data_IF_552177112796
#
_entry.id   IF_552177112796
#
_cell.length_a   1.000
_cell.length_b   1.000
_cell.length_c   1.000
_cell.angle_alpha   90.00
_cell.angle_beta   90.00
_cell.angle_gamma   90.00
#
_symmetry.space_group_name_H-M   'P 1'
#
loop_
_entity.id
_entity.type
_entity.pdbx_description
1 polymer ?
#
# COMPACT_ATOMS: atom_id res chain seq x y z
N UNK A 1 40.86 9.80 29.61
CA UNK A 1 40.12 8.84 28.52
C UNK A 1 39.74 7.46 29.29
N UNK A 2 38.50 7.61 29.71
CA UNK A 2 38.16 6.59 30.48
C UNK A 2 36.27 7.18 30.45
N UNK A 3 36.17 7.96 29.71
CA UNK A 3 34.41 8.75 30.04
C UNK A 3 34.06 8.27 28.65
N UNK A 4 34.67 8.27 27.38
CA UNK A 4 34.21 7.90 26.24
C UNK A 4 33.88 7.08 25.73
N UNK A 5 34.42 5.55 26.60
CA UNK A 5 33.97 4.40 26.37
C UNK A 5 32.53 3.84 26.51
N UNK A 6 32.09 4.28 27.53
CA UNK A 6 30.85 4.12 27.87
C UNK A 6 29.51 4.69 27.19
N UNK A 7 29.62 5.66 26.33
CA UNK A 7 28.58 6.23 25.93
C UNK A 7 28.88 5.50 24.08
N UNK A 8 29.96 4.61 23.74
CA UNK A 8 29.63 3.80 22.65
C UNK A 8 29.16 2.60 22.91
N UNK A 9 28.56 2.18 23.83
CA UNK A 9 27.49 0.84 24.72
C UNK A 9 26.33 1.54 24.67
N UNK A 10 25.72 2.53 24.26
CA UNK A 10 24.22 2.73 24.63
C UNK A 10 23.21 2.97 23.49
N UNK A 11 24.11 3.11 21.98
CA UNK A 11 22.91 3.36 21.57
C UNK A 11 22.71 2.20 20.42
N UNK A 12 23.41 1.15 20.53
CA UNK A 12 23.02 -0.18 20.08
C UNK A 12 22.01 -0.92 19.55
N UNK A 13 20.70 -0.96 20.68
CA UNK A 13 20.40 -1.31 21.16
C UNK A 13 18.22 -0.73 20.78
N UNK A 14 18.15 -0.18 19.95
CA UNK A 14 16.80 -0.23 19.46
C UNK A 14 16.68 -0.18 18.16
N UNK A 15 17.03 -1.03 17.62
CA UNK A 15 16.41 -2.12 16.10
C UNK A 15 15.72 -2.98 16.72
N UNK A 16 14.59 -2.70 17.45
CA UNK A 16 13.59 -3.07 17.38
C UNK A 16 12.91 -3.12 16.02
N UNK A 17 13.43 -3.25 14.98
CA UNK A 17 12.31 -3.71 13.79
C UNK A 17 11.46 -4.92 14.07
N UNK A 18 10.44 -4.61 14.92
CA UNK A 18 9.09 -5.67 15.11
C UNK A 18 9.06 -5.45 13.67
N UNK A 19 9.93 -7.12 13.53
CA UNK A 19 8.87 -7.81 12.21
C UNK A 19 8.03 -8.66 12.89
N UNK A 20 7.02 -7.83 12.22
CA UNK A 20 5.58 -8.33 12.09
C UNK A 20 5.89 -9.46 11.23
N UNK A 21 6.19 -10.80 11.93
CA UNK A 21 5.95 -12.24 11.45
C UNK A 21 4.40 -12.10 11.35
N UNK A 22 3.47 -11.81 11.00
CA UNK A 22 2.44 -12.24 10.54
C UNK A 22 2.52 -13.24 9.58
N UNK A 23 1.99 -14.23 10.15
CA UNK A 23 1.79 -15.62 9.18
C UNK A 23 1.04 -15.37 8.41
N UNK A 24 1.36 -15.52 7.22
CA UNK A 24 1.04 -15.38 5.72
C UNK A 24 -0.18 -16.72 5.74
N UNK A 25 -1.27 -16.23 6.67
CA UNK A 25 -2.47 -17.01 6.09
C UNK A 25 -2.66 -16.83 4.57
N UNK A 26 -1.89 -17.84 4.05
CA UNK A 26 -1.89 -17.45 2.56
C UNK A 26 -3.28 -17.86 1.75
N UNK A 27 -4.23 -16.90 2.28
CA UNK A 27 -5.60 -16.57 1.49
C UNK A 27 -4.84 -16.01 0.32
N UNK A 28 -5.26 -16.77 -1.24
CA UNK A 28 -5.03 -17.27 -2.38
C UNK A 28 -4.93 -15.99 -2.84
N UNK A 29 -4.77 -14.50 -2.70
CA UNK A 29 -4.90 -13.19 -3.37
C UNK A 29 -5.03 -13.59 -4.75
N UNK A 30 -6.01 -13.20 -5.43
CA UNK A 30 -5.78 -13.07 -6.89
C UNK A 30 -5.30 -11.99 -6.76
N UNK A 31 -4.18 -11.97 -8.18
CA UNK A 31 -3.17 -11.08 -8.52
C UNK A 31 -3.37 -10.44 -9.70
N UNK A 32 -3.96 -9.10 -10.79
CA UNK A 32 -4.49 -9.42 -12.20
C UNK A 32 -3.81 -8.40 -12.72
N UNK A 33 -2.86 -8.22 -13.28
CA UNK A 33 -2.15 -7.32 -13.50
C UNK A 33 -1.95 -7.29 -15.43
N UNK A 34 -2.60 -6.18 -15.82
CA UNK A 34 -2.96 -5.98 -16.95
C UNK A 34 -1.36 -5.12 -17.63
N UNK A 35 -1.51 -5.60 -19.06
CA UNK A 35 -0.25 -4.22 -19.31
C UNK A 35 -0.44 -3.19 -19.14
N UNK A 36 1.01 -2.77 -19.09
CA UNK A 36 1.39 -1.35 -18.65
C UNK A 36 2.21 -0.88 -19.89
N UNK A 37 2.94 0.52 -20.31
CA UNK A 37 3.42 1.27 -21.18
C UNK A 37 4.37 1.91 -20.20
N UNK A 38 3.86 2.53 -18.75
CA UNK A 38 4.19 3.27 -17.61
C UNK A 38 5.69 3.15 -16.90
N UNK A 39 5.10 1.00 -16.23
CA UNK A 39 5.35 0.81 -15.13
C UNK A 39 6.25 -0.45 -15.92
N UNK A 40 7.27 -0.98 -15.38
CA UNK A 40 7.77 -2.49 -15.79
C UNK A 40 7.01 -3.65 -14.97
N UNK A 41 6.76 -4.64 -14.70
CA UNK A 41 5.96 -5.76 -14.20
C UNK A 41 6.91 -5.42 -13.05
N UNK A 42 8.09 -5.23 -12.47
CA UNK A 42 8.56 -5.31 -10.88
C UNK A 42 8.19 -3.96 -10.35
N UNK A 43 8.12 -2.72 -11.09
CA UNK A 43 7.60 -1.66 -10.47
C UNK A 43 5.78 -2.02 -9.97
N UNK A 44 5.17 -2.35 -10.47
CA UNK A 44 3.85 -3.22 -10.32
C UNK A 44 3.65 -3.97 -8.98
N UNK A 45 4.59 -5.24 -9.39
CA UNK A 45 4.68 -6.09 -8.16
C UNK A 45 5.07 -5.78 -7.36
N UNK A 46 6.35 -4.55 -7.06
CA UNK A 46 6.64 -3.72 -5.55
C UNK A 46 5.47 -2.68 -5.57
N UNK A 47 4.60 -2.47 -6.08
CA UNK A 47 3.47 -1.64 -5.21
C UNK A 47 2.43 -2.66 -4.70
N UNK A 48 2.21 -3.78 -5.74
CA UNK A 48 1.15 -4.87 -5.41
C UNK A 48 2.06 -5.36 -3.66
N UNK A 49 3.00 -5.61 -3.57
CA UNK A 49 3.68 -5.88 -2.37
C UNK A 49 3.36 -5.06 -0.92
N UNK A 50 3.56 -3.62 -1.56
CA UNK A 50 3.40 -2.56 -0.64
C UNK A 50 2.30 -2.57 0.11
N UNK A 51 0.92 -2.85 -1.00
CA UNK A 51 -0.73 -2.72 -0.61
C UNK A 51 -0.40 -3.91 0.24
N UNK A 52 -0.25 -5.40 0.26
CA UNK A 52 -0.41 -6.47 0.69
C UNK A 52 -0.24 -6.08 2.27
N UNK A 53 0.74 -5.34 2.31
CA UNK A 53 1.94 -5.31 3.76
C UNK A 53 1.09 -4.23 4.47
N UNK A 54 0.45 -3.80 3.75
CA UNK A 54 0.04 -2.11 4.83
C UNK A 54 -1.78 -1.98 4.69
N UNK A 55 -2.34 -3.24 4.04
CA UNK A 55 -4.04 -3.56 4.15
C UNK A 55 -3.79 -4.18 5.52
N UNK A 56 -4.66 -3.57 6.19
CA UNK A 56 -5.04 -4.12 8.04
C UNK A 56 -5.98 -3.35 7.94
N UNK A 57 -7.26 -3.47 6.98
CA UNK A 57 -8.47 -3.55 8.05
C UNK A 57 -9.03 -4.19 8.76
N UNK A 58 -10.01 -4.41 9.80
CA UNK A 58 -10.28 -4.72 10.85
C UNK A 58 -11.64 -5.16 10.36
N UNK A 59 -11.40 -6.86 10.91
CA UNK A 59 -12.46 -7.68 10.53
C UNK A 59 -12.61 -7.66 8.66
N UNK A 60 -11.70 -7.48 7.68
CA UNK A 60 -11.40 -7.64 6.35
C UNK A 60 -10.34 -8.36 5.88
N UNK A 61 -10.71 -9.16 5.10
CA UNK A 61 -9.94 -10.15 4.09
C UNK A 61 -9.96 -9.58 2.94
N UNK A 62 -8.82 -9.39 2.36
CA UNK A 62 -8.14 -8.83 1.00
C UNK A 62 -8.44 -10.38 0.09
N UNK A 63 -8.75 -10.06 -0.87
CA UNK A 63 -9.21 -11.40 -2.28
C UNK A 63 -8.81 -10.86 -3.36
N UNK A 64 -8.57 -9.33 -3.84
CA UNK A 64 -7.96 -9.37 -4.87
C UNK A 64 -7.24 -7.94 -4.82
N UNK A 65 -6.12 -8.09 -5.61
CA UNK A 65 -5.53 -6.77 -6.40
C UNK A 65 -5.21 -6.55 -7.79
N UNK A 66 -5.32 -5.50 -8.35
CA UNK A 66 -5.88 -5.59 -9.95
C UNK A 66 -4.75 -3.87 -10.07
N UNK A 67 -3.97 -3.82 -11.47
CA UNK A 67 -3.44 -2.77 -11.87
C UNK A 67 -4.21 -3.42 -13.73
N UNK A 68 -4.84 -2.02 -13.92
CA UNK A 68 -4.95 -1.34 -15.20
C UNK A 68 -4.87 -0.05 -15.42
N UNK A 69 -4.14 0.09 -16.61
CA UNK A 69 -3.61 1.46 -16.46
C UNK A 69 -4.29 2.48 -17.02
N UNK A 70 -5.46 1.97 -17.50
CA UNK A 70 -6.68 3.35 -18.00
C UNK A 70 -7.21 3.65 -16.72
N UNK A 71 -7.60 2.38 -15.73
CA UNK A 71 -8.32 3.02 -14.29
C UNK A 71 -6.61 3.50 -13.80
N UNK A 72 -6.11 2.97 -13.42
CA UNK A 72 -4.60 4.01 -12.84
C UNK A 72 -4.64 5.59 -13.08
N UNK A 73 -4.23 5.54 -14.43
CA UNK A 73 -4.51 6.99 -15.15
C UNK A 73 -5.61 7.62 -14.77
N UNK A 74 -6.50 7.41 -14.77
CA UNK A 74 -8.09 8.14 -14.23
C UNK A 74 -7.56 8.59 -12.91
N UNK A 75 -7.61 8.09 -12.02
CA UNK A 75 -7.37 7.84 -10.19
C UNK A 75 -5.44 8.57 -10.36
N UNK A 76 -4.69 8.53 -10.52
CA UNK A 76 -3.81 9.27 -10.79
C UNK A 76 -4.06 11.29 -10.87
N UNK A 77 -4.71 11.18 -12.26
CA UNK A 77 -5.29 12.82 -12.63
C UNK A 77 -5.94 12.63 -11.96
N UNK A 78 -7.42 12.35 -10.46
CA UNK A 78 -7.78 12.72 -9.72
C UNK A 78 -6.77 13.21 -8.91
N UNK A 79 -6.16 12.31 -8.25
CA UNK A 79 -5.77 12.29 -6.99
C UNK A 79 -4.10 13.76 -7.64
N UNK A 80 -3.58 13.82 -8.46
CA UNK A 80 -3.21 15.01 -8.62
C UNK A 80 -3.38 16.61 -8.80
N UNK A 81 -5.13 16.09 -9.10
CA UNK A 81 -6.19 17.85 -9.13
C UNK A 81 -6.67 18.16 -7.83
N UNK A 82 -7.11 16.91 -7.16
CA UNK A 82 -8.15 17.06 -6.41
C UNK A 82 -7.77 16.35 -4.90
N UNK A 83 -6.78 15.45 -4.78
CA UNK A 83 -6.24 14.78 -3.63
C UNK A 83 -5.14 15.24 -3.11
N UNK A 84 -4.64 14.39 -2.00
CA UNK A 84 -2.89 14.91 -1.89
C UNK A 84 -1.91 15.45 -2.70
N UNK A 85 -1.83 14.78 -4.10
CA UNK A 85 -1.10 14.86 -4.77
C UNK A 85 -1.13 16.76 -5.64
N UNK A 86 -2.15 17.88 -5.13
CA UNK A 86 -2.34 18.68 -5.51
C UNK A 86 -1.69 19.63 -4.59
N UNK A 87 -0.95 19.03 -3.45
CA UNK A 87 -0.43 19.55 -2.39
C UNK A 87 0.89 19.31 -1.82
N UNK A 88 1.27 18.11 -2.32
CA UNK A 88 2.55 17.42 -1.92
C UNK A 88 3.82 17.34 -3.70
N UNK A 89 2.73 17.75 -4.79
CA UNK A 89 3.79 18.10 -6.11
C UNK A 89 4.19 16.91 -6.32
N UNK A 90 4.08 15.48 -5.81
CA UNK A 90 4.86 14.61 -7.20
C UNK A 90 4.33 14.26 -8.24
N UNK A 91 5.51 13.52 -8.68
CA UNK A 91 5.39 13.58 -10.65
C UNK A 91 4.26 12.47 -10.43
N UNK A 92 3.59 12.37 -11.71
CA UNK A 92 2.63 11.51 -12.11
C UNK A 92 3.42 10.69 -12.78
N UNK A 93 4.64 9.94 -13.13
CA UNK A 93 5.77 8.77 -12.99
C UNK A 93 5.87 8.34 -11.92
N UNK A 94 5.56 9.00 -10.88
CA UNK A 94 6.26 8.84 -9.40
C UNK A 94 4.36 8.21 -8.80
N UNK A 95 3.61 8.18 -9.23
CA UNK A 95 2.18 7.52 -8.65
C UNK A 95 1.63 6.46 -9.25
N UNK A 96 1.30 5.56 -9.28
CA UNK A 96 0.44 4.14 -9.68
C UNK A 96 -0.32 4.41 -8.65
N UNK A 97 -1.90 3.87 -8.98
CA UNK A 97 -2.96 3.11 -8.41
C UNK A 97 -3.17 1.86 -8.58
N UNK A 98 -3.24 1.63 -7.72
CA UNK A 98 -4.02 -0.20 -7.77
C UNK A 98 -5.49 -0.17 -7.01
N UNK A 99 -6.18 -1.31 -7.53
CA UNK A 99 -7.79 -1.25 -7.42
C UNK A 99 -7.62 -3.07 -6.92
N UNK A 100 -8.68 -2.75 -5.06
CA UNK A 100 -8.39 -4.33 -4.60
C UNK A 100 -9.80 -4.47 -4.19
N UNK A 101 -10.48 -6.17 -4.16
CA UNK A 101 -11.43 -6.63 -3.73
C UNK A 101 -11.16 -6.76 -1.90
N UNK A 102 -11.92 -6.76 -0.90
CA UNK A 102 -12.04 -7.43 -0.07
C UNK A 102 -13.16 -7.70 0.52
N UNK A 103 -13.49 -8.40 1.72
CA UNK A 103 -14.82 -9.35 2.05
C UNK A 103 -14.41 -8.72 3.56
N UNK A 104 -15.42 -8.47 4.14
CA UNK A 104 -15.96 -8.08 5.63
C UNK A 104 -16.50 -8.90 6.58
N UNK A 105 -15.98 -9.51 7.19
CA UNK A 105 -16.91 -10.53 7.99
C UNK A 105 -17.98 -9.99 8.33
N UNK A 106 -18.84 -11.01 9.56
CA UNK A 106 -20.05 -10.53 10.15
C UNK A 106 -20.11 -10.17 11.20
N UNK A 107 -19.28 -10.30 12.28
CA UNK A 107 -18.63 -9.70 13.37
C UNK A 107 -19.10 -8.56 14.10
N UNK A 108 -19.51 -7.77 12.81
CA UNK A 108 -19.08 -6.54 13.22
C UNK A 108 -18.60 -5.48 13.88
N UNK A 109 -16.66 -6.06 13.56
CA UNK A 109 -16.03 -5.33 14.79
C UNK A 109 -15.17 -4.51 13.83
N UNK A 110 -15.14 -4.44 12.75
CA UNK A 110 -14.63 -3.67 11.95
C UNK A 110 -15.77 -2.04 12.23
N UNK A 111 -15.08 -0.55 11.98
CA UNK A 111 -15.70 0.30 12.62
C UNK A 111 -16.43 1.34 12.11
N UNK A 112 -15.91 1.09 10.36
CA UNK A 112 -16.26 2.13 9.45
C UNK A 112 -17.41 1.31 8.12
N UNK A 113 -16.85 -0.19 7.74
CA UNK A 113 -17.47 -0.62 7.27
C UNK A 113 -18.12 -1.61 7.46
N UNK A 114 -19.55 -2.09 6.10
CA UNK A 114 -20.65 -2.99 6.86
C UNK A 114 -20.19 -4.44 6.88
N UNK A 115 -20.64 -4.74 8.23
CA UNK A 115 -20.68 -6.33 8.23
C UNK A 115 -20.85 -7.44 7.28
N UNK A 116 -20.23 -8.41 6.34
CA UNK A 116 -20.84 -9.20 5.73
C UNK A 116 -20.96 -8.38 3.78
N UNK A 117 -20.36 -7.61 3.93
CA UNK A 117 -19.94 -6.76 2.79
C UNK A 117 -18.57 -7.14 2.00
N UNK A 118 -19.15 -6.91 0.43
CA UNK A 118 -17.78 -7.55 0.07
C UNK A 118 -17.90 -5.33 -0.90
N UNK A 119 -17.06 -5.34 -0.31
CA UNK A 119 -16.20 -4.01 -1.29
C UNK A 119 -15.11 -4.18 -2.50
N UNK A 120 -15.61 -3.96 -3.70
CA UNK A 120 -14.84 -4.16 -4.91
C UNK A 120 -14.61 -2.93 -5.88
N UNK A 121 -13.52 -2.57 -6.16
CA UNK A 121 -12.91 -1.87 -7.29
C UNK A 121 -12.46 -0.63 -6.23
N UNK A 122 -12.18 -1.33 -4.98
CA UNK A 122 -11.57 0.36 -3.90
C UNK A 122 -10.02 0.56 -4.16
N UNK A 123 -9.80 1.99 -4.03
CA UNK A 123 -8.51 2.54 -4.78
C UNK A 123 -7.60 2.54 -3.61
N UNK A 124 -6.45 2.49 -4.73
CA UNK A 124 -5.34 2.85 -3.71
C UNK A 124 -4.12 3.59 -4.41
N UNK A 125 -3.89 4.94 -3.96
CA UNK A 125 -2.74 5.79 -4.50
C UNK A 125 -1.42 5.37 -3.86
N UNK A 126 -0.71 5.03 -4.59
CA UNK A 126 0.58 4.70 -4.11
C UNK A 126 1.86 5.86 -5.05
N UNK A 127 2.77 6.18 -3.96
CA UNK A 127 3.59 6.86 -4.68
C UNK A 127 5.24 6.80 -4.28
N UNK A 128 6.05 7.23 -4.62
CA UNK A 128 7.81 7.17 -4.34
C UNK A 128 8.12 8.69 -4.65
N UNK A 129 9.18 8.77 -4.09
CA UNK A 129 10.03 9.81 -4.30
C UNK A 129 10.76 9.72 -5.78
N UNK A 130 11.34 8.44 -6.53
CA UNK A 130 11.90 8.43 -7.55
C UNK A 130 11.80 7.07 -8.15
N UNK A 131 12.20 6.49 -9.15
CA UNK A 131 12.26 5.61 -9.73
C UNK A 131 13.32 4.51 -9.00
N UNK A 132 13.84 4.53 -8.07
CA UNK A 132 14.55 3.88 -7.10
C UNK A 132 14.04 3.61 -5.75
N UNK A 133 12.96 5.14 -5.18
CA UNK A 133 12.38 4.39 -4.06
C UNK A 133 11.70 3.40 -4.19
N UNK A 134 11.17 3.09 -2.66
CA UNK A 134 10.12 2.63 -2.39
C UNK A 134 8.74 2.84 -2.80
N UNK A 135 7.73 2.03 -2.59
CA UNK A 135 5.97 2.03 -2.44
C UNK A 135 5.71 2.95 -1.25
N UNK A 136 4.79 3.78 -1.37
CA UNK A 136 4.14 4.49 -0.24
C UNK A 136 2.94 4.03 -0.28
N UNK A 137 1.99 4.13 0.46
CA UNK A 137 0.36 4.36 0.05
C UNK A 137 0.30 6.03 0.44
N UNK A 138 -0.38 6.83 0.07
CA UNK A 138 -0.46 8.25 0.09
C UNK A 138 -2.41 8.21 0.38
N UNK A 139 -2.88 7.79 -0.75
CA UNK A 139 -4.64 7.76 -0.54
C UNK A 139 -5.39 6.11 -0.45
N UNK A 140 -6.19 6.23 -0.18
CA UNK A 140 -7.50 5.23 -0.27
C UNK A 140 -8.89 5.75 -0.11
N UNK A 141 -9.67 4.60 -1.35
CA UNK A 141 -10.80 4.71 -0.98
C UNK A 141 -11.96 5.08 -2.13
N UNK A 142 -12.87 5.44 -2.07
CA UNK A 142 -14.23 5.10 -3.28
C UNK A 142 -13.66 6.46 -3.82
#
# INVERSE_FOLDING_TARGET
MKRIAIYLSMILLIFSLVGCNRNDESTNIKIDIGESTKFSEEEINKAVECLKRNFDFEASTLTKISYNEEISNTAIKNYLEFGNGAENKVKAENVIALVSDFEVDDSGDNPVLNPGETYTNYNWILIRDDKNSGWEIDEWGF
#
